data_IF_601569048033
#
_entry.id   IF_601569048033
#
_cell.length_a   1.000
_cell.length_b   1.000
_cell.length_c   1.000
_cell.angle_alpha   90.00
_cell.angle_beta   90.00
_cell.angle_gamma   90.00
#
_symmetry.space_group_name_H-M   'P 1'
#
loop_
_entity.id
_entity.type
_entity.pdbx_description
1 polymer ?
#
# COMPACT_ATOMS: atom_id res chain seq x y z
N UNK A 1 13.14 1.86 0.26
CA UNK A 1 11.85 1.86 0.29
C UNK A 1 11.04 2.83 0.78
N UNK A 2 9.80 3.51 0.76
CA UNK A 2 8.75 4.21 1.41
C UNK A 2 7.56 2.95 1.50
N UNK A 3 6.67 3.02 3.20
CA UNK A 3 5.69 2.33 2.87
C UNK A 3 5.01 3.71 3.13
N UNK A 4 3.62 3.63 2.54
CA UNK A 4 2.51 4.75 2.03
C UNK A 4 1.16 4.05 2.61
N UNK A 5 0.52 4.25 3.60
CA UNK A 5 -1.14 4.17 3.93
C UNK A 5 -1.97 5.14 2.76
N UNK A 6 -2.39 4.81 2.43
CA UNK A 6 -3.71 6.09 1.52
C UNK A 6 -4.88 6.37 2.63
N UNK A 7 -5.22 7.19 2.59
CA UNK A 7 -6.94 7.87 3.65
C UNK A 7 -7.60 7.09 3.00
N UNK A 8 -8.07 6.81 1.82
CA UNK A 8 -9.38 6.27 1.00
C UNK A 8 -9.63 4.97 2.05
N UNK A 9 -10.83 4.31 1.89
CA UNK A 9 -11.20 3.11 2.78
C UNK A 9 -12.78 3.00 2.75
N UNK A 10 -13.69 4.10 2.61
CA UNK A 10 -15.01 4.01 3.22
C UNK A 10 -15.84 3.85 1.77
N UNK A 11 -15.21 3.77 0.66
CA UNK A 11 -15.91 3.38 -0.99
C UNK A 11 -15.86 2.36 -1.10
N UNK A 12 -16.51 1.29 -2.08
CA UNK A 12 -17.00 0.42 -2.43
C UNK A 12 -15.64 -0.27 -3.38
N UNK A 13 -15.14 -1.64 -3.91
CA UNK A 13 -13.70 -1.89 -4.44
C UNK A 13 -13.88 -1.74 -5.88
N UNK A 14 -14.57 -0.95 -6.40
CA UNK A 14 -15.01 -0.39 -7.68
C UNK A 14 -13.94 0.75 -7.49
N UNK A 15 -14.14 1.74 -6.85
CA UNK A 15 -12.71 3.13 -6.66
C UNK A 15 -11.64 2.65 -6.69
N UNK A 16 -11.24 1.54 -6.00
CA UNK A 16 -9.66 1.41 -5.61
C UNK A 16 -9.65 0.44 -6.64
N UNK A 17 -9.94 -0.53 -7.30
CA UNK A 17 -10.01 -1.51 -8.34
C UNK A 17 -9.97 -0.61 -9.58
N UNK A 18 -10.56 0.29 -9.87
CA UNK A 18 -9.87 0.94 -11.27
C UNK A 18 -9.12 2.10 -11.30
N UNK A 19 -8.92 2.05 -9.88
CA UNK A 19 -7.48 2.88 -10.00
C UNK A 19 -6.12 1.86 -10.12
N UNK A 20 -5.96 1.04 -9.82
CA UNK A 20 -5.02 0.17 -9.39
C UNK A 20 -4.91 -0.90 -10.99
N UNK A 21 -6.33 -1.30 -11.78
CA UNK A 21 -6.18 -2.21 -12.73
C UNK A 21 -6.78 -1.58 -13.84
N UNK A 22 -6.89 -0.64 -13.77
CA UNK A 22 -7.95 0.49 -14.79
C UNK A 22 -9.68 -0.09 -15.16
N UNK A 23 -10.41 0.76 -15.63
CA UNK A 23 -11.73 0.49 -15.76
C UNK A 23 -11.63 -1.11 -16.52
N UNK A 24 -11.10 -1.13 -17.24
CA UNK A 24 -11.30 -2.44 -18.33
C UNK A 24 -10.27 -3.97 -17.65
N UNK A 25 -9.31 -3.54 -16.64
CA UNK A 25 -8.58 -4.17 -15.76
C UNK A 25 -7.59 -5.06 -16.71
N UNK A 26 -6.91 -3.84 -17.51
CA UNK A 26 -5.64 -3.93 -18.80
C UNK A 26 -4.84 -2.51 -18.68
N UNK A 27 -4.94 -1.94 -17.18
CA UNK A 27 -4.01 -0.77 -16.75
C UNK A 27 -2.54 -1.07 -17.30
N UNK A 28 -2.22 -0.32 -18.55
CA UNK A 28 -0.41 -0.23 -18.58
C UNK A 28 0.36 -0.67 -17.29
N UNK A 29 1.40 -1.46 -17.49
CA UNK A 29 2.05 -1.88 -16.42
C UNK A 29 1.79 -2.12 -14.93
N UNK A 30 0.32 -2.22 -14.77
CA UNK A 30 -0.41 -3.21 -13.67
C UNK A 30 -0.19 -4.24 -14.28
N UNK A 31 0.02 -5.57 -12.69
CA UNK A 31 0.12 -6.94 -12.88
C UNK A 31 -0.16 -7.32 -11.45
N UNK A 32 -1.28 -8.32 -11.70
CA UNK A 32 -1.22 -8.80 -10.17
C UNK A 32 -0.50 -9.94 -9.70
N UNK A 33 -0.04 -9.64 -8.65
CA UNK A 33 1.21 -10.97 -8.23
C UNK A 33 0.61 -11.82 -6.77
N UNK A 34 -0.68 -11.27 -6.22
CA UNK A 34 -1.19 -12.11 -5.35
C UNK A 34 -2.55 -11.91 -4.96
N UNK A 35 -3.42 -12.58 -4.77
CA UNK A 35 -4.74 -12.46 -4.27
C UNK A 35 -5.71 -11.99 -5.33
N UNK A 36 -7.36 -12.49 -5.34
CA UNK A 36 -7.98 -12.69 -5.91
C UNK A 36 -8.94 -11.37 -6.03
N UNK A 37 -9.17 -10.98 -7.38
CA UNK A 37 -9.74 -9.71 -7.34
C UNK A 37 -11.18 -9.78 -7.32
N UNK A 38 -11.80 -11.03 -7.23
CA UNK A 38 -13.05 -11.14 -7.35
C UNK A 38 -13.67 -11.21 -5.72
N UNK A 39 -12.45 -12.24 -4.82
CA UNK A 39 -12.80 -12.39 -3.70
C UNK A 39 -12.64 -11.26 -2.71
N UNK A 40 -12.02 -10.26 -3.32
CA UNK A 40 -11.35 -8.93 -2.18
C UNK A 40 -12.74 -7.92 -2.57
N UNK A 41 -12.75 -8.02 -3.56
CA UNK A 41 -13.91 -7.19 -4.33
C UNK A 41 -15.16 -7.27 -3.61
N UNK A 42 -15.70 -8.83 -3.44
CA UNK A 42 -16.87 -8.95 -2.65
C UNK A 42 -16.85 -9.03 -1.10
N UNK A 43 -15.68 -9.06 -0.40
CA UNK A 43 -15.56 -8.91 0.83
C UNK A 43 -15.92 -7.45 1.45
N UNK A 44 -15.22 -6.57 0.09
CA UNK A 44 -14.97 -4.82 0.46
C UNK A 44 -16.57 -4.37 0.44
N UNK A 45 -17.23 -4.72 -0.61
CA UNK A 45 -18.96 -4.63 -1.33
C UNK A 45 -19.59 -5.00 0.07
N UNK A 46 -19.72 -6.60 -0.03
CA UNK A 46 -20.45 -6.62 1.36
C UNK A 46 -19.66 -6.00 2.87
N UNK A 47 -18.81 -5.65 2.88
CA UNK A 47 -18.30 -5.57 4.41
C UNK A 47 -19.65 -4.26 4.86
N UNK A 48 -20.28 -4.55 6.46
CA UNK A 48 -20.67 -3.60 6.91
C UNK A 48 -19.91 -2.68 7.90
N UNK A 49 -18.83 -2.25 7.90
CA UNK A 49 -18.60 -1.59 8.89
C UNK A 49 -17.87 0.35 7.78
N UNK A 50 -18.06 1.26 8.33
CA UNK A 50 -17.19 2.30 7.68
C UNK A 50 -16.23 2.49 6.90
N UNK A 51 -15.45 1.79 7.33
CA UNK A 51 -14.21 1.89 6.64
C UNK A 51 -14.18 0.27 5.90
N UNK A 52 -14.44 0.09 4.92
CA UNK A 52 -14.59 -1.20 3.74
C UNK A 52 -12.79 -1.91 4.02
N UNK A 53 -12.00 -1.05 3.48
CA UNK A 53 -11.09 -1.96 3.41
C UNK A 53 -9.49 -0.61 3.44
N UNK A 54 -8.37 -0.93 3.57
CA UNK A 54 -7.17 -0.38 4.04
C UNK A 54 -6.47 -0.89 2.76
N UNK A 55 -5.88 0.91 1.99
CA UNK A 55 -4.48 0.21 0.74
C UNK A 55 -3.48 1.45 1.15
N UNK A 56 -2.62 0.81 0.18
CA UNK A 56 -1.14 2.13 0.32
C UNK A 56 -0.18 0.83 -1.03
N UNK A 57 0.98 1.24 -0.14
CA UNK A 57 2.30 0.89 -1.58
C UNK A 57 3.34 1.02 -0.87
N UNK A 58 4.07 -0.14 -0.93
CA UNK A 58 5.87 -0.37 -0.50
C UNK A 58 6.32 0.58 -2.16
N UNK A 59 6.95 1.34 -2.50
CA UNK A 59 7.53 2.40 -3.00
C UNK A 59 9.05 2.20 -2.97
N UNK A 60 9.47 1.84 -4.22
CA UNK A 60 10.65 1.65 -4.53
C UNK A 60 11.88 2.46 -5.18
N UNK A 61 13.08 2.98 -4.91
CA UNK A 61 13.61 3.97 -5.98
C UNK A 61 13.96 3.03 -7.04
N UNK A 62 14.41 1.92 -6.99
CA UNK A 62 15.10 0.94 -7.95
C UNK A 62 13.61 0.44 -8.99
N UNK A 63 14.09 -0.04 -10.45
CA UNK A 63 13.30 -0.03 -11.30
C UNK A 63 12.52 -1.37 -11.22
N UNK A 64 13.13 -2.54 -10.35
CA UNK A 64 12.43 -3.87 -10.49
C UNK A 64 13.26 -4.57 -9.37
N UNK A 65 12.94 -5.47 -8.85
CA UNK A 65 13.06 -6.67 -8.26
C UNK A 65 13.09 -8.58 -8.98
N UNK A 66 13.85 -9.06 -7.82
CA UNK A 66 13.11 -10.32 -8.35
C UNK A 66 12.27 -11.09 -8.10
N UNK A 67 11.15 -11.69 -8.84
CA UNK A 67 10.27 -12.33 -8.03
C UNK A 67 10.01 -12.78 -6.66
N UNK A 68 11.20 -13.30 -6.24
CA UNK A 68 11.51 -14.46 -5.35
C UNK A 68 11.65 -12.88 -4.21
N UNK A 69 12.51 -11.80 -4.14
CA UNK A 69 12.49 -11.44 -3.44
C UNK A 69 11.19 -10.03 -3.37
N UNK A 70 10.34 -9.76 -4.38
CA UNK A 70 8.94 -9.54 -4.28
C UNK A 70 7.89 -10.17 -3.25
N UNK A 71 7.88 -11.55 -3.76
CA UNK A 71 6.99 -12.45 -2.45
C UNK A 71 7.72 -12.95 -1.50
N UNK A 72 9.17 -12.54 -0.92
CA UNK A 72 9.33 -12.20 0.43
C UNK A 72 9.05 -11.22 1.39
N UNK A 73 9.20 -10.04 0.55
CA UNK A 73 9.21 -8.62 0.80
C UNK A 73 7.06 -8.17 1.40
N UNK A 74 6.45 -8.79 0.21
CA UNK A 74 5.34 -8.56 0.49
C UNK A 74 4.39 -10.06 1.92
N UNK A 75 5.19 -11.09 1.98
CA UNK A 75 5.14 -11.72 2.92
C UNK A 75 5.21 -11.29 4.25
N UNK A 76 6.74 -10.61 4.85
CA UNK A 76 7.25 -9.82 5.42
C UNK A 76 6.27 -8.83 6.06
N UNK A 77 5.93 -8.27 4.89
CA UNK A 77 5.31 -6.91 5.36
C UNK A 77 3.72 -7.46 6.02
N UNK A 78 3.06 -8.27 5.17
CA UNK A 78 2.04 -8.66 6.29
C UNK A 78 1.95 -9.65 7.15
N UNK A 79 3.16 -10.52 7.58
CA UNK A 79 3.93 -10.28 9.10
C UNK A 79 3.92 -9.04 10.26
N UNK A 80 4.56 -8.13 9.12
CA UNK A 80 4.03 -7.40 9.76
C UNK A 80 3.19 -6.42 10.65
N UNK A 81 1.73 -6.47 9.97
CA UNK A 81 1.05 -5.76 9.67
C UNK A 81 0.15 -6.67 10.84
N UNK A 82 -0.21 -8.13 10.82
CA UNK A 82 -0.99 -8.79 11.24
C UNK A 82 -0.17 -10.14 12.39
N UNK A 83 0.73 -9.30 13.28
CA UNK A 83 1.31 -10.36 14.42
C UNK A 83 0.18 -11.45 14.85
N UNK A 84 0.73 -12.54 15.04
CA UNK A 84 0.17 -13.77 15.45
C UNK A 84 -1.03 -13.95 14.88
N UNK A 85 -1.39 -13.64 13.32
CA UNK A 85 -2.90 -14.34 12.75
C UNK A 85 -1.99 -15.29 11.38
N UNK A 86 -3.12 -15.61 10.84
CA UNK A 86 -3.14 -17.00 10.10
C UNK A 86 -3.09 -16.47 8.71
N UNK A 87 -2.62 -16.78 7.71
CA UNK A 87 -3.06 -16.25 6.48
C UNK A 87 -4.73 -16.41 5.75
N UNK A 88 -4.80 -17.27 6.67
CA UNK A 88 -6.62 -17.74 6.49
C UNK A 88 -7.24 -17.06 6.60
N UNK A 89 -7.10 -15.81 7.67
CA UNK A 89 -8.00 -15.02 8.58
C UNK A 89 -8.07 -13.95 7.96
N UNK A 90 -7.47 -13.18 6.83
CA UNK A 90 -7.03 -12.08 6.13
C UNK A 90 -6.96 -12.43 5.04
N UNK A 91 -7.12 -11.30 3.93
CA UNK A 91 -6.73 -11.20 2.56
C UNK A 91 -5.92 -10.13 2.28
N UNK A 92 -5.26 -10.24 1.30
CA UNK A 92 -4.15 -9.19 0.47
C UNK A 92 -4.17 -9.33 -0.72
N UNK A 93 -5.01 -8.54 -1.84
CA UNK A 93 -4.34 -8.38 -3.16
C UNK A 93 -3.26 -7.62 -3.09
N UNK A 94 -2.39 -7.96 -4.04
CA UNK A 94 -0.78 -7.40 -4.49
C UNK A 94 -1.19 -7.06 -6.07
N UNK A 95 -0.80 -5.96 -6.20
CA UNK A 95 -0.89 -5.07 -7.55
C UNK A 95 0.62 -4.75 -7.61
N UNK A 96 1.39 -5.33 -8.68
CA UNK A 96 2.76 -4.16 -9.08
C UNK A 96 2.58 -2.98 -9.91
N UNK A 97 2.82 -1.97 -9.78
CA UNK A 97 3.15 -1.27 -10.35
C UNK A 97 4.43 -0.69 -11.26
N UNK A 98 4.72 0.03 -12.62
CA UNK A 98 5.65 0.71 -13.16
C UNK A 98 5.45 1.68 -14.04
N UNK A 99 4.55 2.74 -13.43
CA UNK A 99 3.73 3.50 -14.54
C UNK A 99 4.41 4.66 -13.99
N UNK A 100 5.27 5.20 -13.08
CA UNK A 100 6.27 6.33 -12.75
C UNK A 100 7.77 6.27 -12.87
N UNK A 101 7.88 6.71 -13.64
CA UNK A 101 9.32 7.48 -13.97
C UNK A 101 9.99 7.75 -12.73
N UNK A 102 11.55 7.65 -12.30
CA UNK A 102 12.37 8.18 -11.42
C UNK A 102 13.12 9.39 -12.74
N UNK A 103 12.69 10.49 -12.35
CA UNK A 103 13.28 11.55 -12.89
C UNK A 103 15.08 11.41 -12.72
N UNK A 104 15.92 11.06 -11.68
CA UNK A 104 17.23 10.74 -11.48
C UNK A 104 17.71 9.90 -12.75
N UNK A 105 17.33 8.83 -12.69
CA UNK A 105 17.64 7.76 -13.35
C UNK A 105 17.05 7.31 -14.53
N UNK A 106 16.09 7.88 -14.91
CA UNK A 106 15.03 7.62 -16.42
C UNK A 106 14.24 6.83 -16.09
N UNK A 107 14.58 5.66 -15.55
CA UNK A 107 14.02 4.14 -15.07
C UNK A 107 12.29 4.71 -14.74
N UNK A 108 11.43 3.49 -14.66
CA UNK A 108 10.74 3.34 -13.85
C UNK A 108 10.56 2.86 -12.57
N UNK A 109 9.79 3.37 -11.60
CA UNK A 109 9.97 2.99 -10.38
C UNK A 109 8.84 1.91 -10.11
N UNK A 110 9.71 0.48 -9.28
CA UNK A 110 8.55 -0.32 -8.60
C UNK A 110 7.92 0.06 -7.55
N UNK A 111 6.57 -0.41 -7.74
CA UNK A 111 5.64 -0.45 -6.52
C UNK A 111 4.35 -1.25 -6.12
N UNK A 112 4.90 -1.88 -5.02
CA UNK A 112 3.76 -2.75 -4.85
C UNK A 112 2.79 -2.20 -3.91
N UNK A 113 1.62 -2.73 -4.78
CA UNK A 113 0.55 -1.88 -3.73
C UNK A 113 -0.29 -2.99 -3.45
N UNK A 114 -0.81 -2.46 -2.30
CA UNK A 114 -1.80 -3.60 -1.64
C UNK A 114 -3.34 -3.04 -1.32
N UNK A 115 -3.91 -4.04 -1.44
CA UNK A 115 -5.62 -3.41 -0.80
C UNK A 115 -6.26 -5.12 0.27
N UNK A 116 -6.38 -4.21 1.14
CA UNK A 116 -6.54 -5.30 2.38
C UNK A 116 -8.20 -5.09 2.75
N UNK A 117 -8.92 -5.94 2.54
CA UNK A 117 -10.56 -5.87 2.94
C UNK A 117 -10.84 -5.92 4.66
N UNK A 118 -11.56 -4.92 5.36
CA UNK A 118 -11.13 -4.75 6.86
C UNK A 118 -11.90 -5.84 7.49
N UNK A 119 -12.38 -6.61 6.76
CA UNK A 119 -13.07 -8.09 8.08
C UNK A 119 -11.95 -9.15 7.87
N UNK A 120 -12.38 -9.64 9.27
CA UNK A 120 -11.34 -11.34 9.25
C UNK A 120 -12.38 -12.04 9.11
N UNK A 121 -11.79 -13.31 8.35
CA UNK A 121 -12.70 -13.87 7.17
C UNK A 121 -13.13 -15.02 8.03
N UNK A 122 -12.74 -15.78 9.69
CA UNK A 122 -13.42 -16.54 9.86
C UNK A 122 -14.61 -16.36 11.00
N UNK A 123 -14.23 -14.99 11.22
CA UNK A 123 -15.52 -14.42 12.70
C UNK A 123 -16.09 -13.30 11.82
N UNK A 124 -15.92 -12.84 10.49
CA UNK A 124 -16.78 -11.61 10.25
C UNK A 124 -16.33 -10.47 10.70
N UNK A 125 -15.74 -10.22 11.71
CA UNK A 125 -15.56 -9.04 12.41
C UNK A 125 -14.83 -8.13 11.96
N UNK A 126 -14.71 -7.01 12.78
CA UNK A 126 -13.88 -6.01 12.10
C UNK A 126 -12.87 -6.50 12.08
N UNK A 127 -11.72 -5.96 10.86
CA UNK A 127 -10.11 -5.96 10.69
C UNK A 127 -9.37 -4.56 10.71
N UNK A 128 -8.78 -4.52 11.72
CA UNK A 128 -7.98 -2.89 11.37
C UNK A 128 -6.71 -3.14 11.31
N UNK A 129 -6.26 -3.14 9.76
CA UNK A 129 -4.84 -3.97 9.20
C UNK A 129 -3.44 -2.40 9.59
N UNK A 130 -4.21 -1.75 9.97
CA UNK A 130 -3.07 -0.58 10.33
C UNK A 130 -3.55 0.89 11.26
N UNK A 131 -3.22 1.32 12.50
CA UNK A 131 -3.31 1.97 13.42
C UNK A 131 -2.28 2.69 13.69
N UNK A 132 -2.13 3.77 12.76
CA UNK A 132 -0.59 4.61 13.17
C UNK A 132 0.58 4.50 13.99
N UNK A 133 -0.46 5.15 15.63
CA UNK A 133 -0.49 5.22 17.00
C UNK A 133 0.41 4.01 17.18
N UNK A 134 -0.39 3.09 16.92
CA UNK A 134 0.32 1.61 17.90
C UNK A 134 1.52 1.36 16.11
N UNK A 135 0.96 1.06 15.18
CA UNK A 135 1.69 0.02 14.31
C UNK A 135 2.73 0.90 13.28
N UNK A 136 3.01 2.62 13.56
CA UNK A 136 3.69 2.79 12.53
C UNK A 136 5.47 2.24 13.30
N UNK A 137 5.71 2.29 14.43
CA UNK A 137 7.30 1.92 15.06
C UNK A 137 7.73 0.28 14.41
N UNK A 138 6.96 -0.36 14.35
CA UNK A 138 6.44 -1.82 13.74
C UNK A 138 6.84 -1.77 12.25
N UNK A 139 6.37 -1.37 11.41
CA UNK A 139 6.19 -0.89 10.12
C UNK A 139 7.31 -0.04 9.41
N UNK A 140 8.14 0.90 10.74
CA UNK A 140 9.21 1.69 10.10
C UNK A 140 10.45 0.88 10.22
N UNK A 141 10.44 -0.17 11.52
CA UNK A 141 11.22 -1.13 11.84
C UNK A 141 11.40 -2.22 10.31
N UNK A 142 10.56 -2.82 10.25
CA UNK A 142 10.25 -3.66 8.57
C UNK A 142 10.69 -3.15 7.68
N UNK A 143 10.51 -1.58 7.72
CA UNK A 143 11.15 -0.99 6.15
C UNK A 143 13.14 -0.54 6.44
N UNK A 144 13.11 -0.60 7.27
CA UNK A 144 14.69 -0.35 7.72
C UNK A 144 15.84 -1.71 7.35
N UNK A 145 14.72 -2.96 7.80
CA UNK A 145 14.99 -4.37 7.58
C UNK A 145 15.39 -4.85 6.61
N UNK A 146 14.01 -4.47 5.27
CA UNK A 146 14.12 -4.57 4.24
C UNK A 146 15.09 -3.64 3.62
N UNK A 147 15.47 -2.75 3.53
CA UNK A 147 16.07 -1.92 2.79
C UNK A 147 17.60 -2.58 3.20
N UNK A 148 18.18 -2.83 4.25
CA UNK A 148 19.23 -3.35 5.04
C UNK A 148 19.22 -4.56 4.19
N UNK A 149 18.27 -5.91 4.50
CA UNK A 149 18.74 -6.87 3.85
C UNK A 149 18.60 -6.91 2.38
N UNK A 150 18.18 -6.27 1.51
CA UNK A 150 17.73 -6.27 -0.13
C UNK A 150 19.18 -5.05 -0.69
N UNK A 151 19.93 -4.14 0.19
CA UNK A 151 20.41 -3.45 -0.25
C UNK A 151 19.92 -2.29 -0.93
N UNK A 152 18.76 -1.62 -0.50
CA UNK A 152 17.56 -0.67 -1.37
C UNK A 152 17.87 0.75 -1.02
N UNK A 153 18.11 1.27 -1.71
CA UNK A 153 18.09 2.85 -1.31
C UNK A 153 17.24 3.02 -0.35
N UNK A 154 17.33 4.16 0.97
CA UNK A 154 16.68 4.38 1.78
C UNK A 154 16.19 6.16 1.83
N UNK A 155 15.08 5.51 1.81
CA UNK A 155 14.68 7.48 1.40
C UNK A 155 14.78 8.09 2.64
N UNK A 156 14.70 7.32 3.61
CA UNK A 156 15.23 8.76 5.17
C UNK A 156 16.88 8.56 5.27
N UNK A 157 17.59 8.10 4.40
CA UNK A 157 18.80 8.81 4.55
C UNK A 157 19.26 10.02 4.41
N UNK A 158 19.48 10.79 5.17
CA UNK A 158 19.78 12.47 5.42
C UNK A 158 20.90 13.15 4.50
N UNK A 159 21.57 11.93 3.73
CA UNK A 159 21.92 12.48 2.02
C UNK A 159 20.80 12.73 1.02
N UNK A 160 19.89 11.71 0.85
CA UNK A 160 19.19 11.79 0.04
C UNK A 160 17.74 12.89 0.22
N UNK A 161 17.42 13.24 1.59
CA UNK A 161 16.19 13.78 2.07
C UNK A 161 16.06 15.12 1.50
N UNK A 162 14.72 15.18 0.64
CA UNK A 162 14.75 16.07 -0.14
C UNK A 162 14.71 17.58 0.60
N UNK A 163 15.02 18.81 0.76
CA UNK A 163 15.35 19.80 1.18
C UNK A 163 13.77 20.40 1.18
N UNK A 164 12.76 20.43 0.71
CA UNK A 164 11.68 20.78 1.34
C UNK A 164 10.78 19.90 0.95
N UNK A 165 10.07 19.27 2.03
CA UNK A 165 8.61 18.44 2.30
C UNK A 165 7.58 19.00 1.81
N UNK A 166 6.80 19.11 0.65
CA UNK A 166 5.93 19.38 0.23
C UNK A 166 4.47 18.68 1.15
N UNK A 167 3.58 19.68 1.72
CA UNK A 167 2.34 18.32 2.23
C UNK A 167 1.73 18.07 1.11
N UNK A 168 1.38 16.68 0.83
CA UNK A 168 0.49 16.31 -0.05
C UNK A 168 -0.49 16.76 0.16
N UNK A 169 -1.05 16.77 1.00
CA UNK A 169 -2.65 17.39 0.94
C UNK A 169 -3.17 18.87 1.17
N UNK A 170 -1.98 19.85 0.61
CA UNK A 170 -2.29 21.58 1.13
C UNK A 170 -3.65 21.76 0.22
N UNK A 171 -4.63 22.26 1.40
CA UNK A 171 -5.86 22.66 0.72
C UNK A 171 -5.69 23.11 -0.97
N UNK A 172 -6.91 22.75 -1.92
CA UNK A 172 -6.58 23.19 -3.33
C UNK A 172 -7.16 24.48 -3.38
N UNK A 173 -8.18 24.96 -2.41
CA UNK A 173 -8.96 25.81 -2.87
C UNK A 173 -8.88 27.01 -1.21
N UNK A 174 -9.25 27.86 -1.48
CA UNK A 174 -9.26 28.99 -0.05
C UNK A 174 -10.54 28.67 0.64
N UNK A 175 -11.55 27.65 -0.03
CA UNK A 175 -13.01 27.10 0.73
C UNK A 175 -11.82 26.37 2.16
N UNK A 176 -11.04 25.14 1.30
CA UNK A 176 -10.32 24.19 2.01
C UNK A 176 -9.97 24.52 3.25
N UNK A 177 -8.87 25.48 3.38
CA UNK A 177 -8.20 26.36 4.09
C UNK A 177 -8.81 26.55 5.37
N UNK A 178 -10.18 27.32 5.03
CA UNK A 178 -10.54 28.10 6.17
C UNK A 178 -11.73 26.38 6.78
N UNK A 179 -11.58 25.47 6.57
CA UNK A 179 -12.18 24.04 6.86
C UNK A 179 -11.34 23.45 7.63
N UNK A 180 -10.02 23.57 7.45
CA UNK A 180 -8.31 23.29 8.05
C UNK A 180 -8.40 23.74 9.59
N UNK A 181 -8.75 25.09 9.95
CA UNK A 181 -8.14 25.90 10.82
C UNK A 181 -9.53 26.01 12.15
#
# INVERSE_FOLDING_TARGET
MIVQFFRYGNGLSKGPLDYLLGKDRDRDYAKVLQGDVSEVSGLIDTSPYAKKYTSGCLSFYEHDLSEQHKQKIMKDFEQALFPGMDQSQYRVLWIEHQDKLNEETGERRLELNFLIPNVEIHTGQRLQPYYDRADRPRVDLFKKITNYEYQLHDADDPLYRQAVTTAKNLPKTVNEIKETL
#
